data_IF_676273033723
#
_entry.id   IF_676273033723
#
_cell.length_a   1.000
_cell.length_b   1.000
_cell.length_c   1.000
_cell.angle_alpha   90.00
_cell.angle_beta   90.00
_cell.angle_gamma   90.00
#
_symmetry.space_group_name_H-M   'P 1'
#
loop_
_entity.id
_entity.type
_entity.pdbx_description
1 polymer ?
#
# COMPACT_ATOMS: atom_id res chain seq x y z
N UNK A 1 -8.01 3.95 -19.61
CA UNK A 1 -7.19 3.16 -18.11
C UNK A 1 -6.50 5.25 -17.82
N UNK A 2 -5.97 5.64 -18.59
CA UNK A 2 -5.71 6.79 -18.08
C UNK A 2 -6.90 7.48 -17.37
N UNK A 3 -7.96 7.77 -17.82
CA UNK A 3 -9.25 8.50 -17.41
C UNK A 3 -9.40 8.04 -16.28
N UNK A 4 -9.64 6.60 -15.82
CA UNK A 4 -9.98 6.26 -14.82
C UNK A 4 -8.72 6.67 -13.91
N UNK A 5 -7.69 6.69 -13.83
CA UNK A 5 -7.15 6.94 -12.85
C UNK A 5 -6.80 7.75 -12.17
N UNK A 6 -7.09 9.20 -13.46
CA UNK A 6 -7.33 10.42 -12.95
C UNK A 6 -8.44 10.76 -11.79
N UNK A 7 -9.58 9.76 -12.79
CA UNK A 7 -10.89 10.27 -11.89
C UNK A 7 -10.36 9.28 -10.38
N UNK A 8 -10.20 8.19 -9.89
CA UNK A 8 -9.81 7.70 -8.67
C UNK A 8 -8.86 8.39 -7.75
N UNK A 9 -8.00 9.61 -8.82
CA UNK A 9 -6.91 10.75 -8.39
C UNK A 9 -8.50 11.47 -7.54
N UNK A 10 -8.67 12.17 -8.44
CA UNK A 10 -10.15 13.02 -7.62
C UNK A 10 -10.58 12.49 -6.25
N UNK A 11 -11.10 11.73 -6.70
CA UNK A 11 -11.97 11.04 -5.59
C UNK A 11 -11.32 10.92 -4.37
N UNK A 12 -10.42 9.93 -4.74
CA UNK A 12 -9.32 9.82 -3.02
C UNK A 12 -8.98 10.67 -2.67
N UNK A 13 -8.02 12.21 -3.23
CA UNK A 13 -7.25 13.08 -3.23
C UNK A 13 -8.75 14.31 -3.11
N UNK A 14 -9.31 14.50 -1.75
CA UNK A 14 -10.38 16.20 -1.61
C UNK A 14 -9.12 16.85 -2.32
N UNK A 15 -9.79 18.17 -2.88
CA UNK A 15 -9.07 19.47 -3.14
C UNK A 15 -8.08 19.54 -2.42
N UNK A 16 -8.12 18.92 -0.95
CA UNK A 16 -7.04 19.54 0.51
C UNK A 16 -6.11 18.55 1.15
N UNK A 17 -6.16 17.47 0.13
CA UNK A 17 -5.80 16.07 0.48
C UNK A 17 -6.34 15.42 1.81
N UNK A 18 -7.77 16.06 2.10
CA UNK A 18 -8.23 15.46 3.74
C UNK A 18 -8.74 13.96 4.12
N UNK A 19 -9.21 13.63 2.54
CA UNK A 19 -9.87 12.35 2.10
C UNK A 19 -8.73 11.18 2.51
N UNK A 20 -7.84 11.66 2.37
CA UNK A 20 -6.60 10.58 2.31
C UNK A 20 -6.39 10.16 3.84
N UNK A 21 -6.17 10.92 4.59
CA UNK A 21 -5.37 10.67 6.27
C UNK A 21 -6.71 11.02 7.03
N UNK A 22 -7.99 10.56 6.89
CA UNK A 22 -9.22 11.05 7.68
C UNK A 22 -10.03 9.45 6.68
N UNK A 23 -9.75 8.09 7.33
CA UNK A 23 -10.89 6.93 7.30
C UNK A 23 -12.05 7.27 6.90
N UNK A 24 -12.97 8.09 7.97
CA UNK A 24 -14.07 8.41 7.56
C UNK A 24 -14.63 9.25 6.79
N UNK A 25 -13.56 10.71 6.44
CA UNK A 25 -14.03 11.08 5.13
C UNK A 25 -14.04 10.49 4.00
N UNK A 26 -12.93 9.16 3.75
CA UNK A 26 -12.52 8.83 2.95
C UNK A 26 -14.08 7.61 2.66
N UNK A 27 -14.44 7.52 3.71
CA UNK A 27 -15.48 6.00 3.48
C UNK A 27 -16.72 7.15 3.55
N UNK A 28 -17.05 8.33 3.67
CA UNK A 28 -18.47 9.03 3.40
C UNK A 28 -17.98 9.48 2.24
N UNK A 29 -17.22 9.94 1.73
CA UNK A 29 -17.28 10.88 0.20
C UNK A 29 -16.56 10.20 -0.97
N UNK A 30 -15.34 8.66 -0.58
CA UNK A 30 -14.90 8.41 -1.50
C UNK A 30 -15.51 6.60 -2.34
N UNK A 31 -16.00 5.96 -0.96
CA UNK A 31 -17.04 4.57 -1.40
C UNK A 31 -18.09 4.93 -2.11
N UNK A 32 -19.26 5.45 -2.11
CA UNK A 32 -20.27 5.56 -2.88
C UNK A 32 -20.16 5.79 -4.26
N UNK A 33 -18.86 6.78 -4.52
CA UNK A 33 -18.57 6.57 -6.24
C UNK A 33 -17.46 6.10 -6.75
N UNK A 34 -17.00 4.80 -5.85
CA UNK A 34 -16.10 3.91 -6.68
C UNK A 34 -16.70 3.27 -7.49
N UNK A 35 -15.40 3.02 -8.42
CA UNK A 35 -16.53 1.78 -9.82
C UNK A 35 -16.50 0.63 -9.09
N UNK A 36 -17.89 0.14 -9.83
CA UNK A 36 -18.27 -1.35 -9.02
C UNK A 36 -17.38 -2.41 -8.70
N UNK A 37 -16.70 -1.99 -10.23
CA UNK A 37 -15.25 -3.36 -9.97
C UNK A 37 -14.07 -3.67 -9.11
N UNK A 38 -14.11 -2.18 -8.07
CA UNK A 38 -13.55 -2.20 -6.99
C UNK A 38 -14.18 -2.41 -5.74
N UNK A 39 -13.41 -3.48 -4.93
CA UNK A 39 -14.58 -3.72 -3.90
C UNK A 39 -13.69 -3.58 -2.62
N UNK A 40 -14.75 -3.60 -1.88
CA UNK A 40 -13.99 -3.14 -0.42
C UNK A 40 -14.09 -4.71 0.41
N UNK A 41 -12.64 -4.93 0.57
CA UNK A 41 -13.00 -6.51 1.46
C UNK A 41 -12.21 -6.02 3.02
N UNK A 42 -11.90 -4.88 3.17
CA UNK A 42 -11.76 -4.64 4.84
C UNK A 42 -12.21 -3.33 5.02
N UNK A 43 -12.99 -2.71 5.81
CA UNK A 43 -12.66 -1.63 6.19
C UNK A 43 -11.76 -0.83 7.17
N UNK A 44 -11.53 0.18 7.50
CA UNK A 44 -10.38 0.96 8.29
C UNK A 44 -10.59 0.62 9.54
N UNK A 45 -9.56 0.19 10.31
CA UNK A 45 -10.04 0.07 11.88
C UNK A 45 -9.87 1.20 12.38
N UNK A 46 -9.91 1.31 13.42
CA UNK A 46 -10.19 2.21 14.60
C UNK A 46 -8.74 3.37 14.30
N UNK A 47 -8.44 4.66 14.60
CA UNK A 47 -7.43 5.69 14.17
C UNK A 47 -6.25 5.00 14.70
N UNK A 48 -6.04 4.73 16.07
CA UNK A 48 -5.40 3.90 16.84
C UNK A 48 -4.57 2.62 16.47
N UNK A 49 -5.53 2.03 15.73
CA UNK A 49 -4.77 0.46 14.96
C UNK A 49 -4.99 1.19 13.37
N UNK A 50 -5.01 2.38 13.07
CA UNK A 50 -4.83 2.68 11.44
C UNK A 50 -3.26 2.25 10.68
N UNK A 51 -3.24 1.58 10.06
CA UNK A 51 -1.84 1.15 8.71
C UNK A 51 -1.62 1.51 7.62
N UNK A 52 -0.72 1.92 6.53
CA UNK A 52 -0.39 1.65 5.35
C UNK A 52 -0.23 0.89 4.59
N UNK A 53 -0.18 0.86 3.43
CA UNK A 53 -0.21 -0.33 2.29
C UNK A 53 1.29 -0.77 2.27
N UNK A 54 2.02 -0.27 3.13
CA UNK A 54 3.60 -1.16 3.24
C UNK A 54 3.50 -2.05 5.09
N UNK A 55 2.80 -1.87 5.28
CA UNK A 55 2.19 -2.69 6.70
C UNK A 55 1.27 -3.73 6.12
N UNK A 56 0.24 -3.54 5.87
CA UNK A 56 -0.31 -4.36 5.05
C UNK A 56 0.27 -5.83 4.49
N UNK A 57 1.47 -5.30 3.31
CA UNK A 57 1.93 -6.83 2.50
C UNK A 57 3.15 -7.16 3.29
N UNK A 58 3.49 -6.51 4.74
CA UNK A 58 4.84 -7.00 5.35
C UNK A 58 3.20 -7.95 6.32
N UNK A 59 2.13 -8.38 6.24
CA UNK A 59 1.00 -8.49 7.37
C UNK A 59 1.53 -8.28 9.11
N UNK A 60 1.88 -7.11 9.10
CA UNK A 60 2.19 -6.25 10.14
C UNK A 60 1.16 -5.75 10.94
N UNK A 61 -0.13 -5.50 10.34
CA UNK A 61 -1.26 -5.14 10.67
C UNK A 61 -1.99 -5.09 12.17
N UNK A 62 -1.35 -6.45 13.01
CA UNK A 62 -1.96 -6.79 13.99
C UNK A 62 -0.49 -6.70 14.94
N UNK A 63 0.66 -6.30 14.75
CA UNK A 63 1.73 -6.12 15.47
C UNK A 63 1.61 -4.60 16.23
N UNK A 64 1.05 -4.70 17.52
CA UNK A 64 -0.06 -3.40 18.29
C UNK A 64 1.60 -2.39 18.43
N UNK A 65 2.46 -3.44 18.88
CA UNK A 65 3.74 -2.25 19.05
C UNK A 65 4.80 -2.08 18.19
N UNK A 66 4.43 -2.46 16.61
CA UNK A 66 4.55 -2.08 15.34
C UNK A 66 4.06 -1.01 15.12
N UNK A 67 2.73 -0.61 15.35
CA UNK A 67 1.55 -0.02 14.85
C UNK A 67 1.75 1.52 15.90
N UNK A 68 2.09 1.39 17.00
CA UNK A 68 2.66 2.29 17.75
C UNK A 68 4.13 2.83 17.62
N UNK A 69 4.84 2.51 17.26
CA UNK A 69 6.44 2.58 17.15
C UNK A 69 6.52 3.76 15.84
N UNK A 70 5.58 3.03 14.64
CA UNK A 70 5.37 3.50 13.21
C UNK A 70 4.38 4.61 13.19
N UNK A 71 3.42 5.03 14.13
CA UNK A 71 2.28 5.60 14.17
C UNK A 71 1.31 4.77 12.53
N UNK A 72 1.60 3.99 12.69
CA UNK A 72 0.74 3.01 11.62
C UNK A 72 1.47 3.33 9.94
N UNK A 73 2.27 3.84 10.05
CA UNK A 73 3.51 4.27 8.88
C UNK A 73 4.44 3.63 8.77
N UNK A 74 4.79 2.63 7.73
CA UNK A 74 5.93 2.07 7.16
C UNK A 74 6.23 3.61 5.95
N UNK A 75 7.36 3.72 6.15
CA UNK A 75 7.95 4.81 4.42
C UNK A 75 8.69 3.99 3.23
N UNK A 76 7.98 4.27 2.61
CA UNK A 76 9.45 3.77 1.32
C UNK A 76 10.65 3.98 1.45
N UNK A 77 11.21 4.36 2.36
CA UNK A 77 12.88 4.07 2.21
C UNK A 77 13.12 3.08 3.40
N UNK A 78 12.51 2.39 3.76
CA UNK A 78 12.36 1.27 4.59
C UNK A 78 12.27 0.18 3.20
N UNK A 79 11.43 0.13 2.38
CA UNK A 79 10.83 -0.52 1.42
C UNK A 79 12.42 -0.70 0.44
N UNK A 80 12.97 0.18 -0.14
CA UNK A 80 13.96 0.43 -0.80
C UNK A 80 14.98 -0.24 -0.03
N UNK A 81 15.42 0.27 0.97
CA UNK A 81 16.44 -0.37 1.69
C UNK A 81 16.55 -1.99 1.83
N UNK A 82 15.48 -2.47 1.77
CA UNK A 82 15.42 -4.12 2.17
C UNK A 82 16.05 -4.78 0.38
N UNK A 83 14.92 -3.76 -0.65
CA UNK A 83 15.18 -4.84 -1.98
C UNK A 83 16.52 -4.20 -2.40
N UNK A 84 17.48 -3.30 -1.51
CA UNK A 84 18.98 -3.16 -1.82
C UNK A 84 19.56 -3.99 -1.38
N UNK A 85 19.34 -4.40 0.24
CA UNK A 85 20.08 -5.55 0.39
C UNK A 85 19.59 -6.75 0.41
N UNK A 86 18.97 -7.10 -0.93
CA UNK A 86 18.30 -8.61 -1.73
C UNK A 86 17.60 -9.48 -0.69
N UNK A 87 16.77 -8.58 0.45
CA UNK A 87 15.93 -9.10 1.57
C UNK A 87 14.85 -9.66 1.04
N UNK A 88 14.30 -8.83 -0.24
CA UNK A 88 13.01 -9.55 -1.23
C UNK A 88 13.41 -10.49 -2.02
N UNK A 89 12.93 -10.92 -2.50
CA UNK A 89 13.18 -11.81 -4.04
C UNK A 89 12.20 -11.39 -4.52
N UNK A 90 12.86 -10.30 -6.15
CA UNK A 90 12.10 -10.35 -7.68
C UNK A 90 11.55 -11.33 -8.43
N UNK A 91 10.23 -11.12 -8.55
CA UNK A 91 10.13 -12.39 -9.65
C UNK A 91 9.39 -11.45 -10.69
N UNK A 92 9.30 -12.62 -11.74
CA UNK A 92 9.14 -12.03 -13.45
C UNK A 92 7.28 -12.33 -13.42
N UNK A 93 7.26 -13.51 -12.81
CA UNK A 93 5.58 -14.63 -12.94
C UNK A 93 4.79 -14.49 -11.36
N UNK A 94 4.04 -13.33 -11.16
CA UNK A 94 3.81 -13.06 -9.42
C UNK A 94 2.70 -14.61 -9.30
N UNK A 95 2.83 -15.41 -7.91
CA UNK A 95 1.52 -15.88 -7.42
C UNK A 95 0.46 -15.05 -6.74
N UNK A 96 -0.49 -15.86 -6.67
CA UNK A 96 -1.09 -15.04 -5.29
C UNK A 96 -0.90 -15.40 -4.18
N UNK A 97 -0.92 -14.26 -3.48
CA UNK A 97 0.10 -14.05 -2.16
C UNK A 97 1.28 -13.39 -2.22
N UNK A 98 1.72 -12.67 -4.02
CA UNK A 98 2.87 -12.03 -3.94
C UNK A 98 2.55 -10.64 -3.53
N UNK A 99 3.83 -9.75 -3.36
CA UNK A 99 3.75 -8.37 -3.43
C UNK A 99 3.77 -7.33 -4.54
N UNK A 100 2.94 -6.56 -5.15
CA UNK A 100 3.41 -6.01 -5.90
C UNK A 100 3.35 -4.28 -5.55
N UNK A 101 5.14 -3.93 -5.98
CA UNK A 101 5.30 -2.64 -5.62
C UNK A 101 4.97 -1.42 -7.18
N UNK A 102 4.44 -0.52 -7.11
CA UNK A 102 4.43 0.87 -7.82
C UNK A 102 5.51 2.02 -7.63
N UNK A 103 6.15 2.18 -8.82
CA UNK A 103 7.13 3.27 -8.85
C UNK A 103 6.92 4.27 -9.56
N UNK A 104 7.28 5.40 -9.07
CA UNK A 104 6.86 6.55 -9.84
C UNK A 104 8.12 6.67 -10.98
N UNK A 105 7.89 7.37 -11.82
CA UNK A 105 9.18 7.91 -12.75
C UNK A 105 10.19 7.97 -12.45
N UNK A 106 10.41 8.82 -11.17
CA UNK A 106 11.77 8.48 -10.46
C UNK A 106 12.95 7.36 -10.04
N UNK A 107 11.68 6.06 -10.36
CA UNK A 107 11.74 4.89 -9.39
C UNK A 107 11.24 4.61 -8.55
N UNK A 108 10.78 5.91 -7.63
CA UNK A 108 11.09 5.00 -6.04
C UNK A 108 9.36 4.81 -6.03
N UNK A 109 9.02 4.47 -5.05
CA UNK A 109 8.44 3.34 -4.41
C UNK A 109 6.84 4.13 -4.06
N UNK A 110 6.05 4.11 -4.70
CA UNK A 110 4.37 4.52 -4.13
C UNK A 110 3.55 4.23 -3.71
N UNK A 111 3.51 2.94 -4.16
CA UNK A 111 2.60 1.81 -3.38
C UNK A 111 2.50 0.50 -3.62
N UNK A 112 1.83 -0.25 -2.14
CA UNK A 112 2.07 -1.89 -2.17
C UNK A 112 0.80 -2.21 -2.86
N UNK A 113 0.30 -3.70 -3.12
CA UNK A 113 -0.70 -4.46 -2.79
C UNK A 113 -0.50 -5.99 -2.55
N UNK A 114 -1.20 -6.89 -2.45
CA UNK A 114 -1.13 -8.32 -2.62
C UNK A 114 -1.77 -9.24 -3.75
N UNK A 115 -1.15 -9.38 -4.69
CA UNK A 115 -1.30 -10.51 -5.67
C UNK A 115 -2.59 -11.54 -5.37
N UNK A 116 -3.74 -11.78 -5.85
CA UNK A 116 -4.85 -12.26 -5.68
C UNK A 116 -5.10 -12.82 -6.67
N UNK A 117 -4.82 -13.07 -8.48
CA UNK A 117 -4.95 -13.73 -9.30
C UNK A 117 -4.37 -12.69 -10.27
N UNK A 118 -4.23 -13.51 -11.20
CA UNK A 118 -2.85 -12.63 -12.51
C UNK A 118 -3.73 -11.22 -13.08
N UNK A 119 -5.21 -10.75 -12.44
CA UNK A 119 -5.48 -9.28 -12.32
C UNK A 119 -5.87 -8.19 -11.88
N UNK A 120 -5.99 -9.13 -10.58
CA UNK A 120 -6.68 -8.57 -9.28
C UNK A 120 -5.25 -8.78 -8.24
N UNK A 121 -5.33 -7.78 -7.51
CA UNK A 121 -4.69 -7.72 -6.36
C UNK A 121 -5.67 -6.78 -5.28
N UNK A 122 -5.01 -7.10 -4.25
CA UNK A 122 -6.09 -6.31 -2.91
C UNK A 122 -4.88 -5.51 -2.24
N UNK A 123 -5.11 -4.35 -2.30
CA UNK A 123 -4.09 -3.00 -1.42
C UNK A 123 -4.84 -2.33 -0.89
N UNK A 124 -4.37 -1.64 0.82
CA UNK A 124 -4.75 -0.41 1.43
C UNK A 124 -4.39 0.79 0.92
N UNK A 125 -6.15 1.45 0.34
CA UNK A 125 -5.33 3.12 0.34
C UNK A 125 -5.04 3.88 1.37
N UNK A 126 -4.11 4.40 1.59
CA UNK A 126 -3.37 5.17 2.32
C UNK A 126 -4.53 4.65 4.10
N UNK A 127 -5.06 5.39 4.77
CA UNK A 127 -5.76 5.26 5.80
C UNK A 127 -6.91 4.76 5.73
N UNK A 128 -7.61 4.45 4.29
CA UNK A 128 -8.78 3.95 3.57
C UNK A 128 -8.73 2.15 3.92
N UNK A 129 -9.99 1.99 3.21
CA UNK A 129 -9.93 0.49 3.64
C UNK A 129 -8.99 -0.45 2.79
N UNK A 130 -9.24 -2.13 2.96
CA UNK A 130 -8.59 -2.61 1.99
C UNK A 130 -9.33 -2.66 0.94
N UNK A 131 -8.61 -2.71 -0.55
CA UNK A 131 -9.64 -2.72 -1.85
C UNK A 131 -9.32 -3.85 -2.71
N UNK A 132 -10.11 -4.43 -3.37
CA UNK A 132 -10.04 -5.69 -4.58
C UNK A 132 -10.16 -4.98 -5.42
N UNK A 133 -9.09 -4.49 -6.11
CA UNK A 133 -9.28 -3.79 -7.86
C UNK A 133 -8.06 -4.55 -8.80
N UNK A 134 -8.20 -4.36 -10.48
CA UNK A 134 -7.14 -4.33 -11.09
C UNK A 134 -6.08 -3.53 -10.55
N UNK A 135 -5.10 -4.42 -11.16
CA UNK A 135 -3.28 -4.02 -11.29
C UNK A 135 -3.41 -2.57 -11.49
N UNK A 136 -3.83 -1.81 -12.33
CA UNK A 136 -4.05 -0.52 -12.73
C UNK A 136 -5.25 0.05 -12.22
N UNK A 137 -6.12 -0.08 -12.04
CA UNK A 137 -7.38 0.32 -11.06
C UNK A 137 -7.39 1.13 -9.64
N UNK A 138 -5.97 1.81 -9.65
CA UNK A 138 -4.98 2.86 -8.63
C UNK A 138 -5.52 4.18 -8.93
N UNK A 139 -5.42 5.24 -8.27
CA UNK A 139 -4.72 6.20 -8.71
C UNK A 139 -3.81 7.05 -9.31
N UNK A 140 -4.09 7.89 -9.84
CA UNK A 140 -2.25 7.65 -10.68
C UNK A 140 -1.10 8.25 -10.21
N UNK A 141 -1.19 8.58 -9.02
CA UNK A 141 -0.23 9.07 -7.82
C UNK A 141 0.68 7.87 -7.81
N UNK A 142 -0.44 6.67 -7.29
CA UNK A 142 0.56 5.72 -7.42
C UNK A 142 0.72 4.81 -8.28
N UNK A 143 1.38 5.38 -9.29
CA UNK A 143 1.96 5.50 -10.60
C UNK A 143 2.06 4.04 -11.61
N UNK A 144 2.36 3.76 -12.49
CA UNK A 144 2.21 2.80 -13.66
C UNK A 144 3.67 1.67 -13.67
N UNK A 145 4.64 2.17 -13.31
CA UNK A 145 5.86 1.15 -13.27
C UNK A 145 5.74 -0.04 -11.92
N UNK A 146 5.49 -1.10 -12.54
CA UNK A 146 5.30 -2.21 -11.43
C UNK A 146 6.40 -3.33 -11.45
N UNK A 147 6.70 -4.08 -10.37
CA UNK A 147 7.46 -4.67 -9.82
C UNK A 147 7.06 -5.74 -8.89
N UNK A 148 7.13 -7.57 -9.11
CA UNK A 148 6.65 -8.05 -8.30
C UNK A 148 7.77 -8.47 -7.36
N UNK A 149 7.33 -9.17 -6.06
CA UNK A 149 8.61 -10.07 -5.22
C UNK A 149 7.75 -10.74 -4.17
N UNK A 150 7.98 -11.92 -3.83
CA UNK A 150 7.99 -13.00 -3.13
C UNK A 150 7.66 -12.46 -2.11
N UNK A 151 6.72 -12.78 -1.47
CA UNK A 151 6.38 -12.12 -0.25
C UNK A 151 6.64 -13.03 0.95
N UNK A 152 6.93 -12.34 2.08
CA UNK A 152 7.74 -12.49 3.21
C UNK A 152 6.67 -13.31 4.20
N UNK A 153 6.49 -14.34 4.82
CA UNK A 153 6.12 -14.46 6.24
C UNK A 153 6.55 -13.71 7.19
N UNK A 154 5.03 -13.44 8.21
CA UNK A 154 5.36 -13.02 9.21
C UNK A 154 6.78 -13.00 10.18
N UNK A 155 7.04 -14.33 10.83
CA UNK A 155 8.15 -14.29 11.30
C UNK A 155 9.74 -13.28 10.87
N UNK A 156 9.45 -13.42 9.13
CA UNK A 156 10.77 -12.77 8.51
C UNK A 156 10.36 -11.48 8.50
N UNK A 157 9.23 -10.97 8.39
CA UNK A 157 8.85 -9.31 8.11
C UNK A 157 9.51 -8.81 9.51
N UNK A 158 9.21 -9.53 11.03
CA UNK A 158 9.35 -8.62 11.96
C UNK A 158 10.53 -8.73 11.92
N UNK A 159 11.67 -10.16 11.84
CA UNK A 159 13.11 -9.74 11.70
C UNK A 159 13.91 -8.54 10.45
N UNK A 160 13.15 -8.15 9.45
CA UNK A 160 13.57 -7.08 8.65
C UNK A 160 12.78 -5.72 9.66
N UNK A 161 11.90 -5.65 9.84
CA UNK A 161 11.35 -4.62 10.83
C UNK A 161 12.30 -4.37 11.70
N UNK A 162 12.81 -5.35 12.58
CA UNK A 162 14.02 -5.24 13.88
C UNK A 162 14.91 -4.74 13.18
N UNK A 163 15.76 -5.12 12.16
CA UNK A 163 16.86 -4.87 11.85
C UNK A 163 16.99 -3.61 10.97
N UNK A 164 15.93 -2.99 10.46
CA UNK A 164 16.28 -1.81 9.59
C UNK A 164 15.09 -1.13 10.06
N UNK A 165 14.40 -0.85 11.22
CA UNK A 165 13.72 0.23 11.40
C UNK A 165 14.18 1.44 11.62
N UNK A 166 15.48 2.10 11.30
CA UNK A 166 16.17 2.93 11.54
C UNK A 166 15.91 3.22 9.91
N UNK A 167 15.58 3.01 9.26
CA UNK A 167 15.47 3.27 7.75
C UNK A 167 14.22 3.90 7.58
N UNK A 168 13.52 3.48 8.28
CA UNK A 168 11.61 3.94 8.78
C UNK A 168 11.53 5.73 8.66
N UNK A 169 12.10 6.56 7.73
CA UNK A 169 12.58 7.59 7.94
C UNK A 169 11.42 8.41 6.13
N UNK A 170 11.14 9.38 6.83
CA UNK A 170 10.07 10.71 5.55
C UNK A 170 11.82 10.92 4.99
N UNK A 171 11.74 10.56 3.72
CA UNK A 171 12.28 11.13 2.75
C UNK A 171 12.23 12.69 2.91
N UNK A 172 13.27 13.11 2.97
CA UNK A 172 13.46 14.69 2.75
C UNK A 172 13.15 15.26 1.15
N UNK A 173 11.81 15.90 1.31
CA UNK A 173 11.73 16.42 0.23
C UNK A 173 12.98 17.54 -0.04
#
# INVERSE_FOLDING_TARGET
MRALRKLLRSIVSSKNGKNWYKPDLFMKNTLPVLPKRIKVLEFPPEKNKNYNCFIYVLGLQNESKILRQTHGFIYNSFFEKIIKEKELIKIERPRSGDVILYRNTAGLITHAGIVTDNSFITSKWSWGPVLKHRVFDVPDFYSSKISYYQRVGLKKALKLYAKYKRFNTKASS
#
